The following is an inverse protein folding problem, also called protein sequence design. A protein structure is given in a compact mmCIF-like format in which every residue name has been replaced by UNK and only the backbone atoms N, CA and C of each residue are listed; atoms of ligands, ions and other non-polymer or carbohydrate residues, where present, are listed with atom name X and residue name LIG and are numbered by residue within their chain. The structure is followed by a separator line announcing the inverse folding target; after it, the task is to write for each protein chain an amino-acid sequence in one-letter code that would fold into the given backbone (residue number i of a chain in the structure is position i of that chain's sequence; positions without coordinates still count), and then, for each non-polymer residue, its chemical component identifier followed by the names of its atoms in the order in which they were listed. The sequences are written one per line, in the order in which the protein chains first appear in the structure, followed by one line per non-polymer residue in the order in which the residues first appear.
data_IF_793729191486
#
_entry.id   IF_793729191486
#
_cell.length_a   1.000
_cell.length_b   1.000
_cell.length_c   1.000
_cell.angle_alpha   90.00
_cell.angle_beta   90.00
_cell.angle_gamma   90.00
#
_symmetry.space_group_name_H-M   'P 1'
#
loop_
_entity.id
_entity.type
_entity.pdbx_description
1 polymer ?
#
# COMPACT_ATOMS: atom_id res chain seq x y z
N UNK A 1 10.22 -11.20 -16.96
CA UNK A 1 8.79 -11.21 -16.70
C UNK A 1 8.99 -11.74 -15.34
N UNK A 2 8.75 -12.86 -15.10
CA UNK A 2 8.55 -13.66 -14.15
C UNK A 2 9.48 -13.67 -12.79
N UNK A 3 10.69 -13.19 -12.83
CA UNK A 3 11.54 -12.12 -12.10
C UNK A 3 11.16 -11.15 -11.77
N UNK A 4 10.87 -10.30 -12.30
CA UNK A 4 10.40 -8.67 -11.31
C UNK A 4 8.56 -9.04 -10.77
N UNK A 5 7.92 -10.22 -11.15
CA UNK A 5 6.65 -10.33 -10.46
C UNK A 5 7.06 -10.76 -9.44
N UNK A 6 7.70 -11.61 -9.18
CA UNK A 6 8.41 -12.51 -7.92
C UNK A 6 8.84 -11.77 -6.98
N UNK A 7 9.55 -10.80 -7.63
CA UNK A 7 10.67 -9.91 -6.45
C UNK A 7 9.62 -8.61 -5.84
N UNK A 8 8.92 -8.33 -6.92
CA UNK A 8 8.12 -6.97 -6.97
C UNK A 8 6.58 -7.90 -5.52
N UNK A 9 6.21 -8.90 -6.04
CA UNK A 9 5.02 -9.80 -5.12
C UNK A 9 5.42 -10.15 -3.75
N UNK A 10 6.85 -10.68 -3.57
CA UNK A 10 7.19 -10.55 -2.55
C UNK A 10 7.90 -9.54 -1.55
N UNK A 11 8.45 -8.11 -2.14
CA UNK A 11 8.71 -7.15 -1.29
C UNK A 11 7.48 -6.68 -0.97
N UNK A 12 5.98 -6.69 -1.61
CA UNK A 12 4.85 -5.74 -1.31
C UNK A 12 3.95 -6.77 -0.16
N UNK A 13 4.07 -7.99 -0.52
CA UNK A 13 3.41 -8.55 0.21
C UNK A 13 4.17 -8.59 1.74
N UNK A 14 5.48 -9.01 1.95
CA UNK A 14 5.94 -8.95 3.09
C UNK A 14 6.14 -7.01 3.70
N UNK A 15 5.81 -6.09 2.97
CA UNK A 15 6.30 -4.78 3.08
C UNK A 15 4.32 -4.36 3.66
N UNK A 16 3.16 -4.97 3.48
CA UNK A 16 1.78 -5.00 3.98
C UNK A 16 1.40 -5.94 4.72
N UNK A 17 2.66 -7.25 5.37
CA UNK A 17 2.11 -8.16 6.32
C UNK A 17 1.90 -7.45 7.42
N UNK A 18 0.90 -7.86 8.02
CA UNK A 18 0.34 -7.16 9.19
C UNK A 18 -0.08 -5.95 9.34
N UNK A 19 -0.43 -4.98 8.36
CA UNK A 19 -1.26 -3.45 8.46
C UNK A 19 -2.19 -3.61 8.78
N UNK A 20 -2.77 -2.40 9.71
CA UNK A 20 -3.62 -2.32 10.17
C UNK A 20 -4.92 -2.34 8.99
N UNK A 21 -5.01 -2.17 7.99
CA UNK A 21 -6.04 -2.56 7.13
C UNK A 21 -6.24 -4.34 6.79
N UNK A 22 -5.31 -4.95 6.94
CA UNK A 22 -5.23 -6.63 7.29
C UNK A 22 -6.27 -6.54 8.63
N UNK A 23 -5.66 -6.23 9.16
CA UNK A 23 -6.34 -6.47 10.50
C UNK A 23 -7.71 -6.16 10.34
N UNK A 24 -8.47 -4.76 10.01
CA UNK A 24 -9.80 -4.36 9.70
C UNK A 24 -10.46 -5.40 8.96
N UNK A 25 -9.74 -5.81 7.83
CA UNK A 25 -10.87 -7.09 7.20
C UNK A 25 -10.92 -8.31 7.49
N UNK A 26 -9.83 -8.96 8.83
CA UNK A 26 -10.20 -9.98 9.66
C UNK A 26 -11.45 -10.04 10.69
N UNK A 27 -11.41 -8.25 11.17
CA UNK A 27 -12.35 -8.07 11.77
C UNK A 27 -13.86 -7.91 10.83
N UNK A 28 -14.06 -7.18 9.97
CA UNK A 28 -15.02 -8.02 9.17
C UNK A 28 -15.76 -9.02 8.59
N UNK A 29 -14.71 -9.69 8.68
CA UNK A 29 -14.94 -10.97 8.43
C UNK A 29 -15.40 -12.07 9.54
N UNK A 30 -15.31 -11.73 10.43
CA UNK A 30 -15.38 -12.43 11.41
C UNK A 30 -16.57 -11.38 11.87
N UNK A 31 -16.83 -10.37 11.95
CA UNK A 31 -18.47 -9.90 12.27
C UNK A 31 -19.43 -10.07 11.21
N UNK A 32 -19.10 -9.98 9.50
CA UNK A 32 -20.26 -10.00 8.71
C UNK A 32 -21.12 -11.50 7.89
N UNK A 33 -20.42 -12.83 8.96
CA UNK A 33 -21.02 -14.06 8.66
C UNK A 33 -20.66 -14.62 6.80
N UNK A 34 -20.50 -13.02 6.37
CA UNK A 34 -20.20 -13.48 4.72
C UNK A 34 -18.95 -13.17 3.91
N UNK A 35 -17.78 -14.36 4.37
CA UNK A 35 -16.50 -14.68 4.51
C UNK A 35 -15.68 -14.14 3.04
N UNK A 36 -16.48 -14.78 1.97
CA UNK A 36 -15.95 -14.79 0.55
C UNK A 36 -16.27 -13.58 0.02
N UNK A 37 -17.60 -12.66 0.81
CA UNK A 37 -17.81 -11.06 0.29
C UNK A 37 -16.62 -10.07 1.13
N UNK A 38 -16.56 -10.41 2.27
CA UNK A 38 -15.44 -9.69 3.04
C UNK A 38 -13.65 -9.66 1.74
N UNK A 39 -13.68 -10.89 1.48
CA UNK A 39 -12.36 -11.56 1.17
C UNK A 39 -12.76 -10.71 -0.53
N UNK A 40 -13.14 -10.97 -1.06
CA UNK A 40 -13.78 -10.13 -2.49
C UNK A 40 -13.54 -8.44 -2.66
N UNK A 41 -14.14 -8.04 -1.70
CA UNK A 41 -14.64 -6.77 -1.43
C UNK A 41 -13.13 -6.40 -1.39
N UNK A 42 -11.96 -6.52 -0.24
CA UNK A 42 -10.82 -5.97 0.24
C UNK A 42 -10.09 -6.42 -0.84
N UNK A 43 -10.22 -7.35 -1.11
CA UNK A 43 -8.85 -7.72 -2.54
C UNK A 43 -9.11 -7.10 -3.67
N UNK A 44 -10.18 -6.75 -4.07
CA UNK A 44 -10.72 -5.52 -5.05
C UNK A 44 -10.33 -4.39 -4.92
N UNK A 45 -10.48 -3.87 -3.28
CA UNK A 45 -10.19 -2.28 -2.75
C UNK A 45 -8.56 -2.44 -2.97
N UNK A 46 -7.74 -3.60 -2.73
CA UNK A 46 -6.02 -3.45 -2.80
C UNK A 46 -5.84 -3.22 -4.07
N UNK A 47 -6.38 -4.36 -5.20
CA UNK A 47 -6.02 -4.10 -6.66
C UNK A 47 -6.30 -2.94 -6.85
N UNK A 48 -7.73 -2.21 -7.02
CA UNK A 48 -8.27 -0.96 -7.61
C UNK A 48 -7.13 0.04 -7.00
N UNK A 49 -7.01 0.27 -5.71
CA UNK A 49 -6.01 1.16 -4.96
C UNK A 49 -4.58 1.27 -5.45
N UNK A 50 -4.00 -0.05 -5.43
CA UNK A 50 -2.88 0.01 -6.32
C UNK A 50 -2.70 0.11 -7.72
N UNK A 51 -3.69 -0.11 -8.72
CA UNK A 51 -3.64 -0.05 -9.65
C UNK A 51 -4.03 1.62 -10.43
N UNK A 52 -4.48 2.45 -9.30
CA UNK A 52 -4.54 3.66 -9.08
C UNK A 52 -3.27 4.72 -9.40
N UNK A 53 -2.86 4.29 -8.08
CA UNK A 53 -1.22 4.39 -7.69
C UNK A 53 -0.37 4.45 -8.28
N UNK A 54 0.02 3.46 -9.44
CA UNK A 54 0.49 2.93 -10.57
C UNK A 54 0.46 3.61 -11.70
N UNK A 55 -1.06 3.78 -12.25
CA UNK A 55 -1.42 4.86 -13.11
C UNK A 55 -1.25 6.10 -12.74
N UNK A 56 -1.32 6.80 -11.53
CA UNK A 56 -0.91 8.04 -11.05
C UNK A 56 0.65 8.22 -11.17
N UNK A 57 1.45 7.23 -10.73
CA UNK A 57 3.12 7.42 -10.49
C UNK A 57 3.75 7.38 -12.24
N UNK A 58 2.75 6.22 -12.70
CA UNK A 58 3.45 6.35 -14.08
C UNK A 58 3.37 7.70 -14.78
N UNK A 59 2.15 8.46 -14.96
CA UNK A 59 2.05 9.58 -15.34
C UNK A 59 2.81 10.72 -14.99
N UNK A 60 2.80 10.85 -13.47
CA UNK A 60 3.96 11.37 -12.88
C UNK A 60 5.42 11.53 -13.33
N UNK A 61 5.59 10.20 -13.09
CA UNK A 61 7.53 10.39 -13.42
C UNK A 61 7.74 10.28 -15.01
N UNK A 62 6.85 10.75 -15.86
CA UNK A 62 7.07 11.38 -17.42
C UNK A 62 7.41 12.52 -17.22
N UNK A 63 6.61 13.41 -16.03
CA UNK A 63 6.67 14.53 -16.17
C UNK A 63 7.87 15.50 -14.84
N UNK A 64 8.22 14.54 -14.04
CA UNK A 64 9.12 14.90 -12.69
C UNK A 64 10.13 13.95 -12.99
N UNK A 65 11.88 14.53 -12.63
CA UNK A 65 12.11 13.72 -12.50
C UNK A 65 12.56 13.01 -11.41
N UNK A 66 13.35 11.98 -11.58
CA UNK A 66 12.86 10.95 -10.27
C UNK A 66 13.39 10.92 -9.10
N UNK A 67 14.70 11.70 -8.97
CA UNK A 67 15.38 12.79 -7.89
C UNK A 67 14.62 13.41 -7.09
N UNK A 68 13.55 14.18 -7.42
CA UNK A 68 12.64 14.69 -6.85
C UNK A 68 11.74 14.20 -6.09
N UNK A 69 11.03 12.70 -6.64
CA UNK A 69 10.34 12.20 -6.51
C UNK A 69 10.81 11.27 -4.97
N UNK A 70 12.09 10.71 -5.11
CA UNK A 70 12.69 10.23 -4.02
C UNK A 70 12.81 11.12 -2.91
N UNK A 71 13.40 12.53 -3.42
CA UNK A 71 13.72 13.72 -1.86
C UNK A 71 12.19 13.45 -1.09
N UNK A 72 11.15 13.63 -2.22
CA UNK A 72 9.92 14.22 -1.49
C UNK A 72 9.27 12.74 -0.84
N UNK A 73 9.51 11.78 -1.71
CA UNK A 73 9.34 10.29 -0.48
C UNK A 73 9.73 10.25 0.93
N UNK A 74 11.56 10.57 0.46
CA UNK A 74 12.53 10.09 1.70
C UNK A 74 11.78 11.22 2.74
N UNK A 75 11.45 12.63 2.31
CA UNK A 75 10.93 13.77 3.26
C UNK A 75 9.35 13.62 4.44
N UNK A 76 8.19 12.93 3.20
CA UNK A 76 7.31 12.10 3.42
C UNK A 76 7.59 11.10 5.01
N UNK A 77 8.61 10.52 4.46
CA UNK A 77 9.33 9.15 5.25
C UNK A 77 9.36 9.57 6.84
N UNK A 78 10.11 11.22 6.84
CA UNK A 78 10.67 11.27 8.28
C UNK A 78 9.69 12.53 8.94
N UNK A 79 8.86 12.64 8.47
CA UNK A 79 7.69 13.15 8.42
C UNK A 79 6.89 12.51 9.39
N UNK A 80 6.75 11.52 9.11
CA UNK A 80 5.43 10.26 9.62
C UNK A 80 6.31 9.68 10.43
N UNK A 81 7.34 9.43 10.40
CA UNK A 81 7.79 8.59 11.51
C UNK A 81 8.83 9.46 12.82
N UNK A 82 8.80 11.14 12.82
CA UNK A 82 8.49 12.24 13.70
C UNK A 82 7.13 12.50 14.41
N UNK A 83 6.33 12.20 13.69
CA UNK A 83 4.79 12.08 13.94
C UNK A 83 4.54 11.45 15.30
N UNK A 84 4.59 9.79 14.49
CA UNK A 84 5.20 8.52 15.29
C UNK A 84 5.63 8.66 16.32
N UNK A 85 6.92 8.98 16.78
CA UNK A 85 7.82 9.25 17.76
C UNK A 85 7.64 10.34 18.35
N UNK A 86 6.81 11.21 18.18
CA UNK A 86 5.34 12.30 19.07
C UNK A 86 4.52 11.85 19.77
N UNK A 87 4.22 10.35 19.58
CA UNK A 87 3.09 9.88 20.07
C UNK A 87 1.75 10.31 19.71
N UNK A 88 1.61 11.39 18.45
CA UNK A 88 0.66 12.10 17.63
C UNK A 88 -0.17 10.93 16.25
N UNK A 89 0.06 10.13 16.77
CA UNK A 89 0.07 8.82 16.00
C UNK A 89 0.28 7.58 16.17
#
# INVERSE_FOLDING_TARGET
MWRVFITTFGLVFLAELGDKTQLATMLMATQCKAIWAVFLGSALALVLSSLIGVMAGSVIVRYVPPHYLQTAAGIGFIIMGGLLLWGKI
#
